data_IF_248811477648
#
_entry.id   IF_248811477648
#
_cell.length_a   1.000
_cell.length_b   1.000
_cell.length_c   1.000
_cell.angle_alpha   90.00
_cell.angle_beta   90.00
_cell.angle_gamma   90.00
#
_symmetry.space_group_name_H-M   'P 1'
#
loop_
_entity.id
_entity.type
_entity.pdbx_description
1 polymer ?
#
# COMPACT_ATOMS: atom_id res chain seq x y z
N UNK A 1 50.97 -10.72 -6.11
CA UNK A 1 50.57 -11.42 -5.06
C UNK A 1 49.37 -10.55 -4.23
N UNK A 2 48.88 -10.82 -3.53
CA UNK A 2 48.19 -9.84 -2.34
C UNK A 2 48.43 -10.22 -1.10
N UNK A 3 49.11 -9.42 -0.34
CA UNK A 3 49.34 -9.94 1.04
C UNK A 3 48.42 -9.66 1.98
N UNK A 4 47.76 -10.98 3.06
CA UNK A 4 46.77 -10.46 3.66
C UNK A 4 47.16 -9.40 4.82
N UNK A 5 46.70 -8.52 4.89
CA UNK A 5 46.86 -7.80 6.10
C UNK A 5 46.80 -7.94 8.01
N UNK A 6 46.21 -8.83 7.90
CA UNK A 6 45.75 -9.58 9.12
C UNK A 6 46.64 -10.52 9.36
N UNK A 7 47.01 -11.46 8.29
CA UNK A 7 47.37 -12.78 9.10
C UNK A 7 49.02 -13.23 7.65
N UNK A 8 49.07 -12.37 7.13
CA UNK A 8 50.02 -12.23 6.13
C UNK A 8 50.30 -13.31 5.40
N UNK A 9 49.71 -13.69 5.09
CA UNK A 9 49.17 -15.10 4.07
C UNK A 9 49.36 -14.28 2.44
N UNK A 10 50.03 -14.95 1.50
CA UNK A 10 50.02 -14.35 0.11
C UNK A 10 48.76 -14.81 -0.77
N UNK A 11 48.37 -14.36 -0.91
CA UNK A 11 47.22 -14.46 -2.07
C UNK A 11 47.40 -14.15 -3.03
N UNK A 12 45.96 -14.92 -4.43
CA UNK A 12 46.17 -14.88 -5.42
C UNK A 12 45.87 -13.28 -5.79
N UNK A 13 46.18 -12.25 -6.71
CA UNK A 13 45.86 -11.33 -7.39
C UNK A 13 44.55 -11.06 -7.63
N UNK A 14 43.49 -12.01 -7.52
CA UNK A 14 42.35 -12.52 -7.82
C UNK A 14 41.17 -13.00 -6.97
N UNK A 15 42.22 -12.98 -5.31
CA UNK A 15 41.72 -13.61 -4.51
C UNK A 15 40.77 -12.23 -3.45
N UNK A 16 39.63 -12.40 -3.57
CA UNK A 16 38.44 -11.56 -2.93
C UNK A 16 38.67 -11.57 -1.24
N UNK A 17 39.01 -13.21 -0.60
CA UNK A 17 38.74 -13.10 0.90
C UNK A 17 40.31 -14.14 1.17
N UNK A 18 40.86 -14.07 2.18
CA UNK A 18 42.42 -14.46 2.45
C UNK A 18 41.54 -16.26 2.73
N UNK A 19 42.83 -17.33 1.62
CA UNK A 19 42.35 -18.30 1.85
C UNK A 19 42.73 -18.96 3.20
N UNK A 20 43.51 -18.21 4.40
CA UNK A 20 43.93 -18.95 5.16
C UNK A 20 43.05 -18.40 6.55
N UNK A 21 42.66 -16.84 6.30
CA UNK A 21 41.64 -16.69 7.65
C UNK A 21 40.50 -15.77 7.04
N UNK A 22 39.55 -15.78 5.65
CA UNK A 22 38.79 -15.54 5.24
C UNK A 22 38.67 -14.25 5.31
N UNK A 23 39.82 -13.01 5.67
CA UNK A 23 39.35 -11.70 5.94
C UNK A 23 39.07 -11.47 4.30
N UNK A 24 38.20 -10.26 3.77
CA UNK A 24 38.33 -9.93 2.63
C UNK A 24 39.38 -9.21 2.23
N UNK A 25 40.48 -9.48 1.11
CA UNK A 25 41.42 -8.57 0.47
C UNK A 25 41.43 -7.31 -0.38
N UNK A 26 40.02 -7.70 -0.96
CA UNK A 26 39.77 -6.00 -2.01
C UNK A 26 39.03 -5.08 -0.85
N UNK A 27 38.94 -4.16 -0.97
CA UNK A 27 38.11 -3.02 -0.05
C UNK A 27 37.00 -3.20 -0.77
N UNK A 28 36.01 -3.70 0.52
CA UNK A 28 34.54 -3.66 0.04
C UNK A 28 33.81 -2.46 -0.03
N UNK A 29 33.13 -2.04 -0.94
CA UNK A 29 33.09 -0.36 -1.14
C UNK A 29 31.83 -0.08 -0.28
N UNK A 30 32.41 0.66 0.22
CA UNK A 30 32.19 1.28 1.56
C UNK A 30 30.04 1.42 1.36
N UNK A 31 29.66 1.49 2.69
CA UNK A 31 28.05 1.96 2.27
C UNK A 31 27.93 2.76 1.55
N UNK A 32 27.17 2.71 0.05
CA UNK A 32 26.87 3.85 -0.46
C UNK A 32 25.90 4.62 0.13
N UNK A 33 26.15 6.12 -0.06
CA UNK A 33 25.37 7.03 0.69
C UNK A 33 24.87 8.14 -0.06
N UNK A 34 23.65 8.21 -0.08
CA UNK A 34 22.65 8.72 -1.46
C UNK A 34 21.51 9.43 -0.56
N UNK A 35 21.90 11.05 -0.83
CA UNK A 35 20.50 11.73 -0.82
C UNK A 35 19.26 11.15 -1.49
N UNK A 36 18.10 10.90 -0.95
CA UNK A 36 16.71 10.73 -1.00
C UNK A 36 15.89 11.32 0.04
N UNK A 37 14.69 11.19 -0.85
CA UNK A 37 13.49 11.70 -0.28
C UNK A 37 12.83 10.09 0.58
N UNK A 38 12.46 10.27 1.72
CA UNK A 38 12.41 8.84 2.74
C UNK A 38 11.06 9.94 3.45
N UNK A 39 10.22 8.58 3.62
CA UNK A 39 9.31 8.48 4.84
C UNK A 39 9.31 8.16 5.94
N UNK A 40 9.14 8.40 7.41
CA UNK A 40 9.81 7.80 8.34
C UNK A 40 8.34 7.93 9.34
N UNK A 41 8.30 7.06 9.76
CA UNK A 41 7.31 6.09 10.62
C UNK A 41 7.77 5.84 11.75
N UNK A 42 6.82 6.33 12.61
CA UNK A 42 7.34 6.32 14.70
C UNK A 42 6.39 5.40 15.10
N UNK A 43 6.23 4.51 15.94
CA UNK A 43 5.26 3.98 16.76
C UNK A 43 5.76 3.94 18.01
N UNK A 44 4.67 4.23 19.23
CA UNK A 44 5.62 4.18 20.50
C UNK A 44 4.51 3.63 21.24
N UNK A 45 4.90 2.82 22.96
CA UNK A 45 3.80 2.76 23.51
C UNK A 45 3.88 4.05 24.65
N UNK A 46 2.52 3.82 25.53
CA UNK A 46 2.46 4.79 25.80
C UNK A 46 2.27 4.72 27.36
N UNK A 47 3.26 5.41 28.41
CA UNK A 47 3.35 4.79 29.47
C UNK A 47 4.06 3.29 29.46
N UNK A 48 4.40 2.81 28.60
CA UNK A 48 5.01 1.16 29.10
C UNK A 48 6.23 0.92 29.22
N UNK A 49 7.02 2.32 29.33
CA UNK A 49 8.08 2.08 30.16
C UNK A 49 7.76 2.04 31.76
N UNK A 50 7.20 3.01 32.10
CA UNK A 50 6.59 2.62 33.70
C UNK A 50 6.30 1.87 33.81
N UNK A 51 5.06 0.80 33.00
CA UNK A 51 4.56 -0.19 33.09
C UNK A 51 5.52 -1.24 33.40
N UNK A 52 6.90 -1.25 32.40
CA UNK A 52 7.51 -2.10 32.50
C UNK A 52 9.04 -2.68 33.43
N UNK A 53 8.71 -1.47 34.34
CA UNK A 53 9.89 -1.33 35.36
C UNK A 53 8.85 -2.01 36.70
N UNK A 54 7.47 -2.80 36.71
CA UNK A 54 6.60 -3.37 37.73
C UNK A 54 6.43 -4.28 37.41
N UNK A 55 6.70 -4.90 36.25
CA UNK A 55 6.52 -6.23 35.90
C UNK A 55 7.62 -6.89 35.65
N UNK A 56 7.68 -8.24 35.77
CA UNK A 56 8.80 -9.82 35.50
C UNK A 56 9.22 -9.29 34.14
N UNK A 57 10.97 -9.20 33.86
CA UNK A 57 11.08 -9.18 31.98
C UNK A 57 10.74 -10.16 31.69
N UNK A 58 10.37 -11.85 32.43
CA UNK A 58 9.62 -12.24 31.50
C UNK A 58 7.80 -11.67 30.89
N UNK A 59 7.75 -11.39 31.42
CA UNK A 59 6.24 -10.69 31.25
C UNK A 59 6.19 -9.61 30.25
N UNK A 60 7.19 -8.38 30.71
CA UNK A 60 7.53 -7.50 29.47
C UNK A 60 7.89 -7.79 28.04
N UNK A 61 8.77 -9.19 28.23
CA UNK A 61 9.27 -9.45 26.87
C UNK A 61 7.88 -10.59 26.60
N UNK A 62 6.79 -11.21 26.97
CA UNK A 62 5.93 -11.69 26.66
C UNK A 62 4.77 -10.89 25.87
N UNK A 63 4.62 -9.36 26.08
CA UNK A 63 4.01 -8.34 25.78
C UNK A 63 4.73 -8.27 24.41
N UNK A 64 6.19 -7.61 24.69
CA UNK A 64 6.36 -6.65 23.50
C UNK A 64 6.91 -7.55 22.60
N UNK A 65 7.22 -9.19 22.42
CA UNK A 65 7.21 -9.94 21.56
C UNK A 65 6.64 -10.12 20.04
N UNK A 66 4.99 -10.20 20.58
CA UNK A 66 3.91 -9.89 19.77
C UNK A 66 3.57 -8.65 19.19
N UNK A 67 3.79 -7.66 20.11
CA UNK A 67 3.88 -6.21 19.73
C UNK A 67 4.70 -5.79 18.96
N UNK A 68 5.84 -6.30 18.75
CA UNK A 68 6.86 -5.82 17.58
C UNK A 68 6.74 -6.82 16.14
N UNK A 69 6.33 -8.41 16.41
CA UNK A 69 5.99 -8.82 15.57
C UNK A 69 4.87 -8.33 14.79
N UNK A 70 3.80 -7.21 15.25
CA UNK A 70 2.71 -7.53 14.63
C UNK A 70 2.91 -5.84 13.85
N UNK A 71 3.58 -4.61 14.61
CA UNK A 71 4.11 -3.86 14.04
C UNK A 71 5.25 -4.33 12.58
N UNK A 72 5.97 -5.12 13.08
CA UNK A 72 7.31 -5.33 11.84
C UNK A 72 5.84 -5.35 10.93
N UNK A 73 5.11 -6.87 10.72
CA UNK A 73 4.29 -7.23 9.72
C UNK A 73 3.61 -6.45 9.21
N UNK A 74 3.14 -5.24 9.49
CA UNK A 74 2.29 -4.48 8.91
C UNK A 74 3.35 -3.19 8.32
N UNK A 75 4.25 -2.60 8.74
CA UNK A 75 5.45 -2.02 8.10
C UNK A 75 6.00 -2.87 7.12
N UNK A 76 6.33 -4.05 6.97
CA UNK A 76 6.54 -4.84 5.35
C UNK A 76 5.28 -4.73 4.70
N UNK A 77 4.25 -5.43 5.45
CA UNK A 77 2.83 -5.37 4.16
C UNK A 77 2.96 -4.22 3.64
N UNK A 78 3.50 -2.58 4.20
CA UNK A 78 2.91 -2.09 3.23
C UNK A 78 4.41 -1.20 2.63
N UNK A 79 5.40 -2.69 2.21
CA UNK A 79 6.83 -2.09 1.99
C UNK A 79 7.67 -1.29 2.21
N UNK A 80 7.82 -1.01 3.56
CA UNK A 80 8.58 -0.36 4.22
C UNK A 80 9.78 -0.90 4.96
N UNK A 81 10.63 -0.95 5.75
CA UNK A 81 11.25 -1.13 6.05
C UNK A 81 11.93 -1.14 7.35
N UNK A 82 11.99 -2.22 8.36
CA UNK A 82 12.35 -1.99 9.93
C UNK A 82 13.32 -1.08 10.19
N UNK A 83 13.58 -0.40 11.08
CA UNK A 83 14.99 0.03 10.56
C UNK A 83 15.71 -0.11 12.28
N UNK A 84 14.99 -0.17 13.78
CA UNK A 84 15.53 -0.08 14.39
C UNK A 84 14.26 -0.41 15.73
N UNK A 85 14.19 -1.23 16.71
CA UNK A 85 13.92 -1.16 18.26
C UNK A 85 14.67 -0.27 18.89
N UNK A 86 13.66 0.51 19.61
CA UNK A 86 14.59 1.44 20.80
C UNK A 86 13.50 1.17 21.77
N UNK A 87 13.79 0.67 22.75
CA UNK A 87 12.84 0.05 23.82
C UNK A 87 11.41 0.09 23.18
N UNK A 88 10.75 0.70 23.46
CA UNK A 88 9.15 0.22 23.10
C UNK A 88 8.93 1.15 21.62
N UNK A 89 9.37 2.11 21.60
CA UNK A 89 9.77 2.51 20.22
C UNK A 89 9.64 1.60 18.97
N UNK A 90 9.12 1.78 17.84
CA UNK A 90 9.34 1.13 16.71
C UNK A 90 9.57 2.44 15.20
N UNK A 91 10.85 2.58 14.79
CA UNK A 91 11.23 2.91 13.76
C UNK A 91 10.84 2.07 12.41
N UNK A 92 10.05 2.38 11.63
CA UNK A 92 9.56 2.23 9.59
C UNK A 92 10.52 3.52 8.74
N UNK A 93 10.65 2.97 7.78
CA UNK A 93 11.14 3.42 6.68
C UNK A 93 10.64 3.24 5.31
N UNK A 94 10.21 4.06 4.63
CA UNK A 94 9.41 4.22 3.43
C UNK A 94 10.54 4.53 2.39
N UNK A 95 10.55 4.44 1.17
CA UNK A 95 11.23 5.42 0.20
C UNK A 95 13.08 4.64 0.51
N UNK A 96 13.39 3.67 1.17
CA UNK A 96 14.96 3.22 1.38
C UNK A 96 14.24 1.77 1.38
N UNK A 97 15.19 0.52 1.00
CA UNK A 97 16.44 1.15 -0.38
C UNK A 97 15.72 1.39 -1.60
N UNK A 98 14.66 1.30 -1.81
CA UNK A 98 13.94 1.97 -3.22
C UNK A 98 12.89 2.68 -2.88
N UNK A 99 12.61 3.69 -3.27
CA UNK A 99 11.49 4.58 -3.42
C UNK A 99 10.69 4.01 -4.79
N UNK A 100 9.59 4.42 -3.82
CA UNK A 100 8.18 4.19 -4.79
C UNK A 100 7.28 5.20 -5.36
N UNK A 101 7.45 6.47 -4.54
CA UNK A 101 6.90 7.43 -5.23
C UNK A 101 5.58 7.77 -4.33
N UNK A 102 4.97 6.51 -4.09
CA UNK A 102 3.74 6.60 -3.15
C UNK A 102 4.21 6.22 -1.79
N UNK A 103 5.55 6.37 -1.13
CA UNK A 103 6.06 6.01 0.04
C UNK A 103 4.95 6.68 1.32
N UNK A 104 4.89 8.03 0.90
CA UNK A 104 4.15 8.69 2.10
C UNK A 104 2.80 8.36 2.36
N UNK A 105 1.97 8.08 1.19
CA UNK A 105 0.73 7.61 0.89
C UNK A 105 0.65 5.54 2.27
N UNK A 106 1.64 4.93 1.69
CA UNK A 106 1.89 3.77 2.41
C UNK A 106 2.11 3.78 3.65
N UNK A 107 3.20 4.53 3.87
CA UNK A 107 4.06 5.13 5.73
C UNK A 107 2.75 5.65 6.32
N UNK A 108 2.04 6.56 5.59
CA UNK A 108 0.61 6.91 6.53
C UNK A 108 -0.58 5.48 6.61
N UNK A 109 -0.85 4.77 5.60
CA UNK A 109 -1.57 3.42 5.51
C UNK A 109 -0.66 2.54 6.47
N UNK A 110 0.35 2.54 7.03
CA UNK A 110 1.02 1.68 7.47
C UNK A 110 0.44 2.05 8.86
N UNK A 111 0.36 3.36 9.03
CA UNK A 111 0.33 3.59 10.95
C UNK A 111 -1.31 3.22 11.25
N UNK A 112 -2.31 3.78 10.17
CA UNK A 112 -3.23 3.23 10.40
C UNK A 112 -3.74 1.54 11.19
N UNK A 113 -2.98 0.82 9.85
CA UNK A 113 -3.09 -0.62 9.42
C UNK A 113 -2.59 -1.00 11.66
N UNK A 114 -1.41 -0.16 11.53
CA UNK A 114 -0.69 -0.80 13.29
C UNK A 114 -1.79 -0.38 14.18
N UNK A 115 -2.06 1.06 13.80
CA UNK A 115 -3.22 1.58 15.07
C UNK A 115 -4.56 0.34 15.57
N UNK A 116 -4.81 0.10 14.17
CA UNK A 116 -6.21 -0.35 13.98
C UNK A 116 -6.18 -2.26 14.57
N UNK A 117 -4.57 -2.77 14.05
CA UNK A 117 -4.19 -3.76 14.18
C UNK A 117 -3.96 -4.20 15.98
N UNK A 118 -3.12 -3.34 16.87
CA UNK A 118 -3.31 -3.16 18.04
C UNK A 118 -4.65 -3.18 18.70
N UNK A 119 -5.47 -1.97 18.34
CA UNK A 119 -6.57 -2.65 19.07
C UNK A 119 -7.49 -3.43 19.21
N UNK A 120 -7.29 -4.24 17.96
CA UNK A 120 -7.48 -5.36 17.98
C UNK A 120 -6.87 -6.40 18.57
N UNK A 121 -5.50 -6.59 19.14
CA UNK A 121 -5.20 -7.44 20.27
C UNK A 121 -5.71 -6.88 21.82
N UNK A 122 -5.94 -5.83 21.43
CA UNK A 122 -6.96 -5.54 22.83
C UNK A 122 -7.85 -5.51 23.21
N UNK A 123 -8.60 -6.17 22.11
CA UNK A 123 -10.12 -6.27 21.89
C UNK A 123 -9.91 -8.03 22.68
N UNK A 124 -9.01 -8.47 22.08
CA UNK A 124 -8.62 -10.28 22.02
C UNK A 124 -7.93 -10.46 23.24
N UNK A 125 -7.43 -9.91 24.42
CA UNK A 125 -6.64 -9.59 25.25
C UNK A 125 -6.72 -8.03 26.07
N UNK A 126 -8.12 -8.03 26.80
CA UNK A 126 -7.63 -6.22 27.50
C UNK A 126 -7.04 -6.46 28.56
N UNK A 127 -5.94 -7.31 29.03
CA UNK A 127 -4.73 -7.00 30.30
C UNK A 127 -3.71 -6.29 29.41
N UNK A 128 -3.99 -6.44 27.82
CA UNK A 128 -2.64 -5.85 27.38
C UNK A 128 -1.98 -4.57 27.02
N UNK A 129 -3.56 -3.67 27.34
CA UNK A 129 -3.80 -2.37 27.26
C UNK A 129 -2.56 -1.70 26.26
N UNK A 130 -2.75 -2.05 25.19
CA UNK A 130 -1.58 -1.01 24.18
C UNK A 130 -2.08 -0.03 23.69
N UNK A 131 -1.40 1.10 23.94
CA UNK A 131 -1.83 2.36 23.67
C UNK A 131 -0.89 2.91 23.19
N UNK A 132 -1.01 3.83 22.23
CA UNK A 132 0.13 3.90 21.20
C UNK A 132 0.22 5.48 20.56
N UNK A 133 1.37 5.74 20.31
CA UNK A 133 1.49 7.34 19.70
C UNK A 133 2.60 7.23 17.87
N UNK A 134 2.05 7.82 16.92
CA UNK A 134 2.51 7.19 15.94
C UNK A 134 2.47 9.01 15.10
N UNK A 135 3.83 9.06 14.53
CA UNK A 135 3.67 9.71 13.33
C UNK A 135 4.43 9.66 12.36
N UNK A 136 4.19 10.50 11.39
CA UNK A 136 5.07 10.05 9.96
C UNK A 136 5.07 11.38 8.98
N UNK A 137 6.73 11.41 8.78
CA UNK A 137 6.96 12.47 8.46
C UNK A 137 8.02 11.88 6.82
N UNK A 138 7.89 13.09 6.33
CA UNK A 138 8.24 13.19 5.11
C UNK A 138 9.53 13.79 4.36
N UNK A 139 10.44 13.52 4.10
CA UNK A 139 11.22 14.97 3.74
C UNK A 139 13.31 13.88 3.25
N UNK A 140 13.89 14.97 3.01
CA UNK A 140 15.43 14.24 2.54
C UNK A 140 16.43 14.13 3.81
N UNK A 141 16.73 12.80 3.55
CA UNK A 141 17.70 12.05 4.23
C UNK A 141 19.20 11.52 3.25
N UNK A 142 19.79 11.67 4.27
CA UNK A 142 21.16 10.53 3.48
C UNK A 142 20.76 8.87 3.86
N UNK A 143 20.67 8.20 2.78
CA UNK A 143 20.36 7.17 2.78
C UNK A 143 21.51 5.98 3.46
N UNK A 144 21.83 5.34 4.19
CA UNK A 144 23.40 4.57 3.70
C UNK A 144 22.92 2.89 3.23
N UNK A 145 23.33 2.67 2.32
CA UNK A 145 22.71 1.53 2.16
C UNK A 145 23.86 0.23 2.22
N UNK A 146 23.47 -0.60 3.04
CA UNK A 146 23.82 -1.39 3.55
C UNK A 146 24.71 -1.66 4.76
N UNK A 147 23.90 -0.49 5.50
CA UNK A 147 24.23 -0.02 6.72
C UNK A 147 23.87 -1.51 7.94
N UNK A 148 24.86 -1.89 8.84
CA UNK A 148 24.74 -2.72 10.05
C UNK A 148 24.04 -2.40 11.32
N UNK A 149 22.80 -2.63 11.28
CA UNK A 149 22.09 -1.94 12.64
C UNK A 149 22.42 -2.40 14.28
N UNK A 150 23.42 -3.81 13.56
CA UNK A 150 23.85 -4.32 14.88
C UNK A 150 25.41 -4.14 15.19
N UNK A 151 25.85 -3.12 13.89
CA UNK A 151 27.45 -2.51 14.46
C UNK A 151 26.80 -0.98 14.87
N UNK A 152 25.65 -0.38 15.03
CA UNK A 152 25.38 1.14 15.34
C UNK A 152 24.95 1.93 14.52
N UNK A 153 25.30 1.31 12.99
CA UNK A 153 25.01 2.51 11.63
C UNK A 153 23.40 2.40 11.32
N UNK A 154 22.88 3.74 11.44
CA UNK A 154 21.64 3.69 10.72
C UNK A 154 21.63 3.91 9.09
N UNK A 155 20.63 3.26 8.57
CA UNK A 155 19.98 3.49 7.52
C UNK A 155 19.69 4.50 6.68
N UNK A 156 19.47 5.60 7.82
CA UNK A 156 18.76 6.98 7.68
C UNK A 156 19.68 7.59 8.55
N UNK A 157 19.66 9.23 7.91
CA UNK A 157 20.45 10.05 8.72
C UNK A 157 19.33 11.13 8.26
N UNK A 158 19.22 12.63 9.12
CA UNK A 158 18.67 13.76 8.24
C UNK A 158 17.57 14.34 9.54
N UNK A 159 17.27 15.49 9.50
CA UNK A 159 16.18 16.37 9.95
C UNK A 159 14.94 15.53 10.39
N UNK A 160 14.50 14.92 9.22
CA UNK A 160 13.18 14.28 8.48
C UNK A 160 13.01 13.20 9.75
N UNK A 161 14.08 12.35 10.35
CA UNK A 161 14.07 11.81 11.89
C UNK A 161 13.71 12.16 13.14
N UNK A 162 14.65 13.25 13.15
CA UNK A 162 13.83 14.35 14.41
C UNK A 162 13.14 14.64 14.55
N UNK A 163 12.25 15.15 13.55
CA UNK A 163 11.03 15.93 13.40
C UNK A 163 10.03 14.51 13.46
N UNK A 164 10.08 13.61 12.96
CA UNK A 164 9.08 12.00 13.06
C UNK A 164 9.01 12.07 14.28
N UNK A 165 10.24 11.53 14.87
CA UNK A 165 9.89 11.19 16.51
C UNK A 165 9.53 12.63 17.30
N UNK A 166 9.34 13.59 16.91
CA UNK A 166 8.88 14.29 17.70
C UNK A 166 7.66 15.07 17.66
N UNK A 167 7.02 14.59 16.28
CA UNK A 167 5.69 14.54 16.04
C UNK A 167 5.29 13.25 16.49
N UNK A 168 5.97 12.71 16.88
CA UNK A 168 4.78 11.27 17.62
C UNK A 168 5.31 11.25 19.51
N UNK A 169 5.55 12.03 19.26
CA UNK A 169 6.00 12.34 21.30
C UNK A 169 4.51 13.47 21.11
N UNK A 170 4.62 14.57 20.30
CA UNK A 170 3.00 15.48 20.51
C UNK A 170 1.86 14.75 20.10
N UNK A 171 2.01 13.46 19.78
CA UNK A 171 0.66 12.91 19.37
C UNK A 171 -0.07 12.67 20.45
N UNK A 172 -1.32 12.55 20.39
CA UNK A 172 -2.70 12.28 21.08
C UNK A 172 -2.14 10.73 21.11
N UNK A 173 -2.72 10.66 22.23
CA UNK A 173 -3.01 8.65 22.38
C UNK A 173 -3.87 8.25 21.45
N UNK A 174 -3.33 7.17 20.56
CA UNK A 174 -3.70 6.37 19.49
C UNK A 174 -3.81 7.39 18.65
N UNK A 175 -3.10 8.30 18.39
CA UNK A 175 -3.42 9.47 17.49
C UNK A 175 -2.29 9.19 16.25
N UNK A 176 -2.28 9.57 15.35
CA UNK A 176 -1.18 9.57 14.22
C UNK A 176 -0.74 11.16 14.07
N UNK A 177 0.24 11.53 13.84
CA UNK A 177 0.49 12.96 13.62
C UNK A 177 1.70 12.84 11.98
N UNK A 178 0.94 13.90 11.49
CA UNK A 178 1.77 13.96 10.15
C UNK A 178 2.69 15.22 9.87
N UNK A 179 3.47 15.45 9.45
CA UNK A 179 4.80 16.77 9.11
C UNK A 179 3.55 17.33 7.61
N UNK A 180 4.24 18.25 7.38
CA UNK A 180 3.83 19.44 6.21
C UNK A 180 3.82 18.42 5.00
N UNK A 181 4.94 18.30 4.54
CA UNK A 181 5.08 17.09 3.43
C UNK A 181 4.20 16.07 3.28
N UNK A 182 4.47 15.10 4.01
CA UNK A 182 3.56 13.94 4.01
C UNK A 182 2.06 14.54 3.90
N UNK A 183 1.89 15.60 4.68
CA UNK A 183 -0.19 15.92 4.78
C UNK A 183 0.31 16.64 3.24
N UNK A 184 0.94 17.34 2.69
CA UNK A 184 0.71 17.72 1.27
C UNK A 184 0.86 16.84 0.28
N UNK A 185 1.55 15.76 0.21
CA UNK A 185 1.32 14.43 -0.42
C UNK A 185 -0.27 13.45 -0.30
N UNK A 186 -0.80 13.41 0.74
CA UNK A 186 -1.49 12.48 0.70
C UNK A 186 -2.91 12.95 1.16
N UNK A 187 -3.06 14.81 1.50
CA UNK A 187 -4.26 15.21 1.83
C UNK A 187 -5.20 14.95 1.26
N UNK A 188 -5.07 14.51 -0.19
CA UNK A 188 -6.23 13.87 -1.30
C UNK A 188 -6.83 12.54 -1.31
N UNK A 189 -6.03 12.02 -0.41
CA UNK A 189 -6.28 10.47 -0.28
C UNK A 189 -6.50 9.98 1.15
N UNK A 190 -6.25 10.97 2.01
CA UNK A 190 -6.10 10.95 3.55
C UNK A 190 -7.01 12.04 4.17
N UNK A 191 -8.11 11.73 5.14
CA UNK A 191 -8.50 12.70 5.57
C UNK A 191 -7.78 12.97 7.18
N UNK A 192 -7.87 14.60 7.45
CA UNK A 192 -6.74 15.12 8.51
C UNK A 192 -7.89 16.44 8.86
N UNK A 193 -7.12 16.04 10.61
CA UNK A 193 -7.84 17.38 11.51
C UNK A 193 -6.70 18.22 11.59
N UNK A 194 -7.21 19.52 11.54
CA UNK A 194 -5.64 20.63 12.00
C UNK A 194 -5.46 20.06 13.99
N UNK A 195 -4.14 20.06 14.01
CA UNK A 195 -3.50 20.29 14.86
C UNK A 195 -2.52 21.28 15.62
N UNK A 196 -2.64 21.51 17.00
CA UNK A 196 -1.89 22.27 16.87
C UNK A 196 -0.47 22.39 16.58
N UNK A 197 0.47 23.15 15.85
CA UNK A 197 1.99 23.30 15.82
C UNK A 197 2.80 22.61 16.84
N UNK A 198 3.86 21.69 16.79
CA UNK A 198 4.58 21.22 17.56
C UNK A 198 5.90 22.12 18.00
N UNK A 199 5.84 22.09 19.51
CA UNK A 199 7.10 23.06 19.86
C UNK A 199 8.52 22.12 19.62
N UNK A 200 9.49 22.56 18.58
CA UNK A 200 10.21 21.90 18.69
C UNK A 200 11.42 22.40 19.28
N UNK A 201 12.31 22.06 20.44
CA UNK A 201 13.44 22.90 20.79
C UNK A 201 14.53 22.66 19.79
N UNK A 202 15.22 23.76 19.21
CA UNK A 202 16.15 23.84 18.65
C UNK A 202 15.88 24.21 17.11
N UNK A 203 14.19 24.34 16.86
CA UNK A 203 13.59 24.61 15.50
C UNK A 203 13.21 25.99 16.30
N UNK A 204 13.61 27.28 15.17
CA UNK A 204 13.30 28.48 15.57
C UNK A 204 11.50 28.84 14.88
N UNK A 205 10.88 27.54 14.50
CA UNK A 205 9.84 27.57 14.33
C UNK A 205 9.07 26.79 14.40
N UNK A 206 7.59 26.53 15.52
CA UNK A 206 7.26 25.10 15.62
C UNK A 206 7.03 24.05 14.45
N UNK A 207 6.80 23.04 14.30
CA UNK A 207 6.41 21.77 13.33
C UNK A 207 5.03 21.85 12.89
N UNK A 208 5.02 22.40 11.81
CA UNK A 208 3.23 22.41 11.43
C UNK A 208 2.88 20.50 11.57
N UNK A 209 1.85 20.30 11.79
CA UNK A 209 1.36 18.92 12.22
C UNK A 209 -0.58 18.87 11.74
N UNK A 210 -0.89 17.81 11.54
CA UNK A 210 -2.56 17.38 10.98
C UNK A 210 -2.66 15.53 11.87
N UNK A 211 -3.95 16.14 12.09
CA UNK A 211 -3.69 14.31 13.08
C UNK A 211 -4.73 13.82 11.84
N UNK A 212 -4.28 12.34 11.66
CA UNK A 212 -4.81 11.36 10.54
C UNK A 212 -5.81 10.94 11.09
N UNK A 213 -7.17 11.24 10.16
CA UNK A 213 -8.73 10.73 10.58
C UNK A 213 -8.74 9.07 10.20
N UNK A 214 -8.89 9.41 9.12
CA UNK A 214 -9.32 8.21 7.85
C UNK A 214 -8.72 8.07 6.47
N UNK A 215 -8.74 6.72 5.23
CA UNK A 215 -8.74 6.84 4.32
C UNK A 215 -10.16 7.29 3.56
N UNK A 216 -9.25 8.17 2.41
CA UNK A 216 -10.95 8.70 2.01
C UNK A 216 -11.12 7.45 0.51
N UNK A 217 -9.89 6.58 0.34
CA UNK A 217 -9.48 6.01 -1.09
C UNK A 217 -9.18 4.77 -0.57
N UNK A 218 -9.38 3.39 -1.50
CA UNK A 218 -8.60 1.86 -1.00
C UNK A 218 -6.76 2.91 -1.45
N UNK A 219 -6.21 1.25 -1.59
CA UNK A 219 -4.63 1.82 -2.16
C UNK A 219 -4.49 1.67 -3.33
N UNK A 220 -3.52 2.97 -3.50
CA UNK A 220 -3.27 2.75 -5.15
C UNK A 220 -4.05 3.65 -6.30
N UNK A 221 -5.25 4.39 -5.62
CA UNK A 221 -5.73 5.60 -6.14
C UNK A 221 -4.85 7.33 -6.36
N UNK A 222 -4.62 7.70 -7.44
CA UNK A 222 -3.47 8.30 -7.40
C UNK A 222 -4.84 9.46 -7.62
N UNK A 223 -5.02 10.60 -6.17
CA UNK A 223 -5.45 11.51 -6.64
C UNK A 223 -4.62 12.62 -7.67
N UNK A 224 -5.69 13.08 -8.59
CA UNK A 224 -4.57 13.77 -9.49
C UNK A 224 -4.91 15.28 -8.99
N UNK A 225 -4.10 16.37 -9.20
CA UNK A 225 -4.67 17.55 -8.80
C UNK A 225 -5.33 17.96 -9.31
N UNK A 226 -6.21 18.59 -9.30
CA UNK A 226 -7.47 19.26 -10.09
C UNK A 226 -7.65 20.07 -11.44
N UNK A 227 -5.75 20.26 -12.15
CA UNK A 227 -5.62 20.77 -12.86
C UNK A 227 -6.07 20.20 -14.33
N UNK A 228 -6.46 21.15 -15.10
CA UNK A 228 -6.88 20.64 -16.82
C UNK A 228 -6.12 19.97 -17.22
N UNK A 229 -6.73 19.10 -18.00
CA UNK A 229 -5.78 17.93 -19.03
C UNK A 229 -5.69 19.37 -20.18
N UNK A 230 -4.42 19.51 -20.36
CA UNK A 230 -3.46 20.02 -21.38
C UNK A 230 -3.62 19.20 -23.08
N UNK A 231 -3.80 19.73 -23.69
CA UNK A 231 -3.73 18.87 -25.68
C UNK A 231 -4.22 17.97 -25.51
N UNK A 232 -5.01 16.97 -24.65
CA UNK A 232 -5.61 15.39 -25.05
C UNK A 232 -7.17 15.68 -25.46
N UNK A 233 -7.63 17.01 -25.91
CA UNK A 233 -8.89 17.11 -26.35
C UNK A 233 -9.76 15.98 -27.38
N UNK A 234 -8.56 15.69 -28.27
CA UNK A 234 -9.39 14.81 -29.06
C UNK A 234 -9.75 13.33 -28.78
N UNK A 235 -8.51 12.83 -27.92
CA UNK A 235 -8.58 11.64 -27.28
C UNK A 235 -9.77 11.50 -25.85
N UNK A 236 -9.69 12.29 -25.46
CA UNK A 236 -10.83 12.78 -24.51
C UNK A 236 -12.27 12.55 -25.15
N UNK A 237 -12.72 13.79 -26.62
CA UNK A 237 -13.78 13.08 -27.17
C UNK A 237 -14.06 11.85 -27.41
N UNK A 238 -13.18 11.14 -27.79
CA UNK A 238 -13.17 9.42 -28.54
C UNK A 238 -13.61 8.48 -27.10
N UNK A 239 -12.78 8.95 -25.88
CA UNK A 239 -13.22 8.20 -24.69
C UNK A 239 -14.91 8.49 -24.40
N UNK A 240 -14.89 9.41 -24.65
CA UNK A 240 -16.49 10.23 -23.89
C UNK A 240 -17.18 9.94 -25.08
N UNK A 241 -17.19 9.51 -26.46
CA UNK A 241 -18.11 8.88 -27.32
C UNK A 241 -18.54 7.65 -27.01
N UNK A 242 -17.39 6.55 -26.77
CA UNK A 242 -17.29 5.73 -26.37
C UNK A 242 -18.63 5.49 -24.88
N UNK A 243 -18.02 5.92 -23.96
CA UNK A 243 -18.70 5.87 -23.10
C UNK A 243 -20.24 6.25 -22.81
N UNK A 244 -20.61 6.87 -23.68
CA UNK A 244 -22.04 7.56 -24.34
C UNK A 244 -22.74 6.58 -24.64
N UNK A 245 -21.68 5.58 -25.77
CA UNK A 245 -22.53 4.34 -26.36
C UNK A 245 -22.74 3.33 -25.18
N UNK A 246 -22.22 3.28 -24.69
CA UNK A 246 -21.87 2.01 -23.91
C UNK A 246 -22.80 2.64 -22.75
N UNK A 247 -23.30 3.36 -22.49
CA UNK A 247 -24.48 3.62 -21.38
C UNK A 247 -25.81 4.01 -22.20
N UNK A 248 -26.06 4.38 -23.44
CA UNK A 248 -27.06 4.86 -23.75
C UNK A 248 -27.54 3.20 -24.68
N UNK A 249 -26.59 2.49 -25.18
CA UNK A 249 -26.79 1.30 -26.17
C UNK A 249 -26.97 -0.17 -25.21
N UNK A 250 -26.56 -0.06 -24.00
CA UNK A 250 -25.98 -1.00 -23.40
C UNK A 250 -25.34 -2.17 -23.90
N UNK A 251 -23.93 -1.77 -24.42
CA UNK A 251 -23.10 -2.38 -25.57
C UNK A 251 -21.78 -2.40 -24.49
N UNK A 252 -20.73 -3.34 -24.13
CA UNK A 252 -20.06 -3.66 -23.59
C UNK A 252 -18.86 -3.24 -24.45
N UNK A 253 -17.52 -2.25 -24.06
CA UNK A 253 -16.70 -1.98 -24.97
C UNK A 253 -15.06 -2.98 -24.08
N UNK A 254 -13.91 -2.46 -25.18
CA UNK A 254 -12.84 -2.72 -24.38
C UNK A 254 -12.01 -1.58 -25.21
N UNK A 255 -11.53 -0.45 -24.52
CA UNK A 255 -10.93 0.18 -24.96
C UNK A 255 -8.94 0.05 -24.81
N UNK A 256 -8.20 0.24 -25.14
CA UNK A 256 -6.83 -0.02 -24.70
C UNK A 256 -5.79 1.62 -25.01
N UNK A 257 -5.64 2.21 -24.08
CA UNK A 257 -4.89 3.59 -24.03
C UNK A 257 -3.45 3.15 -24.01
N UNK A 258 -2.86 3.19 -25.23
CA UNK A 258 -1.35 2.96 -25.96
C UNK A 258 -0.39 3.99 -25.45
N UNK A 259 0.92 4.12 -25.09
CA UNK A 259 1.59 5.28 -25.71
C UNK A 259 3.18 4.87 -24.63
N UNK A 260 3.97 6.38 -24.38
CA UNK A 260 4.77 6.30 -24.37
C UNK A 260 4.86 6.41 -22.39
N UNK A 261 5.80 5.68 -21.39
CA UNK A 261 5.86 6.38 -20.24
C UNK A 261 5.82 8.27 -19.78
N UNK A 262 4.91 8.64 -18.95
CA UNK A 262 4.93 9.98 -18.68
C UNK A 262 4.32 10.85 -19.30
N UNK A 263 3.40 10.26 -20.90
CA UNK A 263 2.39 10.67 -21.75
C UNK A 263 1.46 10.99 -21.47
N UNK A 264 0.90 10.97 -19.73
CA UNK A 264 -0.16 11.07 -19.22
C UNK A 264 -1.54 9.85 -20.16
N UNK A 265 -1.20 8.93 -19.72
CA UNK A 265 -2.15 7.62 -20.05
C UNK A 265 -3.74 7.68 -18.77
N UNK A 266 -2.57 7.45 -17.18
CA UNK A 266 -3.38 7.27 -16.24
C UNK A 266 -3.79 8.79 -16.25
N UNK A 267 -3.42 9.87 -16.33
CA UNK A 267 -4.23 11.38 -16.22
C UNK A 267 -5.55 11.11 -17.73
N UNK A 268 -5.15 10.53 -18.61
CA UNK A 268 -6.60 10.43 -19.82
C UNK A 268 -7.59 9.71 -18.68
N UNK A 269 -7.19 8.37 -18.44
CA UNK A 269 -8.26 7.14 -17.83
C UNK A 269 -8.78 8.19 -16.59
N UNK A 270 -8.22 8.72 -15.77
CA UNK A 270 -8.27 9.65 -14.74
C UNK A 270 -9.69 10.78 -14.92
N UNK A 271 -8.99 11.63 -15.85
CA UNK A 271 -10.21 12.35 -16.76
C UNK A 271 -11.71 11.75 -17.25
N UNK A 272 -11.60 10.25 -17.80
CA UNK A 272 -12.57 9.70 -18.31
C UNK A 272 -13.45 9.53 -16.57
N UNK A 273 -12.92 8.69 -15.64
CA UNK A 273 -13.88 8.35 -14.68
C UNK A 273 -14.85 9.47 -14.31
N UNK A 274 -13.53 10.67 -13.80
CA UNK A 274 -14.46 11.53 -13.20
C UNK A 274 -15.29 12.18 -14.08
N UNK A 275 -15.81 12.01 -15.20
CA UNK A 275 -16.92 12.31 -16.19
C UNK A 275 -17.90 10.94 -16.41
N UNK A 276 -17.72 10.03 -15.86
CA UNK A 276 -18.21 8.51 -15.95
C UNK A 276 -18.78 8.72 -14.69
N UNK A 277 -18.28 9.60 -13.44
CA UNK A 277 -18.80 9.69 -12.33
C UNK A 277 -19.93 10.65 -12.26
N UNK A 278 -19.94 12.09 -12.66
CA UNK A 278 -20.63 12.92 -13.22
C UNK A 278 -21.73 12.55 -13.89
N UNK A 279 -21.93 11.65 -14.65
CA UNK A 279 -22.66 11.38 -15.29
C UNK A 279 -23.73 9.88 -14.50
N UNK A 280 -23.40 9.76 -13.32
CA UNK A 280 -23.94 9.17 -12.79
C UNK A 280 -23.62 7.34 -13.14
N UNK A 281 -22.49 6.93 -13.74
CA UNK A 281 -21.78 5.89 -14.15
C UNK A 281 -21.06 5.68 -12.88
N UNK A 282 -20.74 4.14 -12.24
CA UNK A 282 -19.75 3.76 -11.61
C UNK A 282 -18.09 3.54 -12.74
N UNK A 283 -17.07 3.51 -11.67
CA UNK A 283 -15.93 3.62 -11.85
C UNK A 283 -15.28 2.51 -10.83
N UNK A 284 -14.53 1.74 -10.85
CA UNK A 284 -13.53 1.01 -10.59
C UNK A 284 -12.15 1.22 -11.15
N UNK A 285 -11.24 1.33 -9.96
CA UNK A 285 -9.66 0.79 -10.54
C UNK A 285 -9.07 0.15 -10.25
N UNK A 286 -8.31 -0.86 -10.98
CA UNK A 286 -7.47 -1.71 -10.49
C UNK A 286 -6.22 -1.64 -11.07
N UNK A 287 -4.59 -2.00 -10.45
CA UNK A 287 -3.92 -1.20 -10.84
C UNK A 287 -2.88 -2.81 -10.89
N UNK A 288 -2.21 -2.97 -11.91
CA UNK A 288 -0.89 -4.28 -11.61
C UNK A 288 0.33 -3.53 -11.29
N UNK A 289 0.84 -3.73 -10.32
CA UNK A 289 2.14 -3.38 -9.58
C UNK A 289 3.21 -4.28 -9.50
N UNK A 290 4.38 -3.92 -9.80
CA UNK A 290 5.70 -4.92 -10.52
C UNK A 290 5.96 -5.53 -9.35
N UNK A 291 5.41 -4.93 -8.21
CA UNK A 291 6.13 -5.82 -6.86
C UNK A 291 5.22 -5.84 -5.59
N UNK A 292 4.99 -6.88 -5.11
CA UNK A 292 3.77 -7.14 -4.19
C UNK A 292 3.27 -8.38 -4.42
N UNK A 293 2.46 -9.20 -3.19
CA UNK A 293 2.08 -9.95 -3.37
C UNK A 293 0.42 -9.69 -3.79
N UNK A 294 0.49 -9.13 -4.92
CA UNK A 294 -0.93 -9.28 -5.75
C UNK A 294 -0.64 -10.68 -6.40
N UNK A 295 -1.82 -11.56 -5.73
CA UNK A 295 -2.08 -12.72 -6.80
C UNK A 295 -2.39 -12.26 -8.26
N UNK A 296 -2.16 -13.23 -8.93
CA UNK A 296 -2.24 -14.01 -10.35
C UNK A 296 -3.46 -12.63 -10.95
N UNK A 297 -4.65 -12.09 -10.45
CA UNK A 297 -5.68 -11.39 -10.84
C UNK A 297 -5.91 -10.16 -10.10
N UNK A 298 -4.48 -9.39 -9.39
CA UNK A 298 -4.68 -8.30 -8.49
C UNK A 298 -5.16 -7.41 -8.84
N UNK A 299 -5.39 -6.56 -10.58
CA UNK A 299 -6.25 -5.39 -10.44
C UNK A 299 -7.48 -5.67 -10.25
N UNK A 300 -7.85 -6.88 -10.70
CA UNK A 300 -9.45 -7.14 -10.63
C UNK A 300 -9.87 -7.19 -9.32
N UNK A 301 -8.70 -8.11 -8.45
CA UNK A 301 -8.94 -8.39 -7.33
C UNK A 301 -9.44 -7.24 -6.71
N UNK A 302 -8.57 -5.98 -6.66
CA UNK A 302 -8.80 -4.53 -6.37
C UNK A 302 -10.00 -4.08 -6.87
N UNK A 303 -10.83 -4.34 -8.18
CA UNK A 303 -11.85 -3.91 -8.64
C UNK A 303 -13.50 -4.63 -7.31
N UNK A 304 -13.32 -5.84 -7.45
CA UNK A 304 -13.78 -6.80 -6.22
C UNK A 304 -13.91 -6.13 -4.84
N UNK A 305 -12.94 -6.14 -4.56
CA UNK A 305 -12.48 -5.31 -3.00
C UNK A 305 -13.46 -4.03 -2.78
N UNK A 306 -13.30 -3.08 -3.96
CA UNK A 306 -13.75 -1.99 -3.92
C UNK A 306 -15.48 -1.96 -4.01
N UNK A 307 -15.63 -2.81 -4.86
CA UNK A 307 -17.26 -3.13 -4.96
C UNK A 307 -18.01 -3.62 -3.52
N UNK A 308 -17.01 -4.45 -3.25
CA UNK A 308 -17.57 -5.57 -1.37
C UNK A 308 -16.87 -4.52 -0.23
N UNK A 309 -16.21 -3.15 -0.58
CA UNK A 309 -15.98 -2.17 0.19
C UNK A 309 -15.03 -3.15 1.56
N UNK A 310 -14.08 -4.18 0.94
CA UNK A 310 -13.16 -4.73 1.57
C UNK A 310 -11.64 -3.91 1.81
N UNK A 311 -11.18 -3.56 2.82
CA UNK A 311 -10.51 -2.70 3.58
C UNK A 311 -9.35 -3.84 3.98
N UNK A 312 -7.91 -3.52 3.58
CA UNK A 312 -7.03 -4.03 3.60
C UNK A 312 -6.54 -4.13 5.67
N UNK A 313 -7.81 -3.74 6.76
CA UNK A 313 -7.86 -3.53 7.88
C UNK A 313 -8.58 -4.77 8.55
N UNK A 314 -9.52 -5.24 7.28
CA UNK A 314 -10.87 -6.15 7.48
C UNK A 314 -10.04 -7.59 7.85
N UNK A 315 -10.66 -8.37 8.90
CA UNK A 315 -10.46 -9.80 9.12
C UNK A 315 -10.65 -10.20 8.51
N UNK A 316 -10.59 -11.57 7.94
CA UNK A 316 -10.58 -12.50 6.80
C UNK A 316 -12.11 -13.15 6.75
N UNK A 317 -12.69 -13.56 8.37
CA UNK A 317 -13.83 -13.57 8.34
C UNK A 317 -14.86 -13.04 7.81
N UNK A 318 -14.86 -11.45 8.42
CA UNK A 318 -15.60 -10.54 7.55
C UNK A 318 -15.36 -9.72 6.85
N UNK A 319 -14.51 -10.19 5.50
CA UNK A 319 -13.86 -9.52 4.45
C UNK A 319 -15.23 -10.73 3.47
N UNK A 320 -14.87 -11.89 4.09
CA UNK A 320 -15.78 -13.08 3.27
C UNK A 320 -17.17 -12.76 3.37
N UNK A 321 -17.76 -12.32 4.63
CA UNK A 321 -19.00 -11.99 4.45
C UNK A 321 -19.42 -10.50 4.01
N UNK A 322 -18.43 -9.54 3.78
CA UNK A 322 -18.31 -8.50 3.37
C UNK A 322 -18.89 -8.93 1.55
N UNK A 323 -17.77 -9.64 1.01
CA UNK A 323 -17.74 -10.02 -0.18
C UNK A 323 -19.44 -10.87 -0.65
N UNK A 324 -19.91 -11.61 -0.14
CA UNK A 324 -20.92 -12.29 0.18
C UNK A 324 -22.11 -11.60 0.20
N UNK A 325 -22.09 -10.92 0.87
CA UNK A 325 -23.09 -9.57 0.99
C UNK A 325 -23.41 -9.00 -0.49
N UNK A 326 -22.03 -8.45 -0.90
CA UNK A 326 -22.12 -7.75 -2.30
C UNK A 326 -22.57 -8.57 -3.30
N UNK A 327 -22.56 -9.67 -3.40
CA UNK A 327 -22.41 -10.90 -4.81
C UNK A 327 -24.14 -11.19 -4.45
N UNK A 328 -24.50 -11.52 -3.21
CA UNK A 328 -25.91 -11.82 -3.24
C UNK A 328 -26.47 -10.06 -3.75
N UNK A 329 -26.42 -9.26 -3.58
CA UNK A 329 -27.06 -7.74 -3.51
C UNK A 329 -27.00 -7.80 -5.00
N UNK A 330 -25.64 -8.44 -6.48
CA UNK A 330 -25.52 -8.04 -6.95
C UNK A 330 -26.35 -8.90 -8.01
N UNK A 331 -25.71 -10.30 -8.31
CA UNK A 331 -26.21 -11.74 -8.70
C UNK A 331 -27.21 -12.30 -8.52
N UNK A 332 -27.87 -11.71 -7.02
CA UNK A 332 -29.32 -12.29 -6.71
C UNK A 332 -29.07 -13.79 -5.69
N UNK A 333 -29.16 -14.31 -5.06
CA UNK A 333 -29.33 -15.37 -4.08
C UNK A 333 -29.06 -16.51 -4.88
N UNK A 334 -29.31 -17.17 -5.75
CA UNK A 334 -29.43 -18.07 -6.17
C UNK A 334 -28.46 -18.90 -6.86
N UNK A 335 -27.28 -17.46 -7.07
CA UNK A 335 -25.60 -18.02 -7.81
C UNK A 335 -24.83 -17.47 -6.71
N UNK A 336 -25.60 -16.93 -5.29
CA UNK A 336 -24.69 -16.14 -4.68
C UNK A 336 -23.37 -16.90 -4.07
N UNK A 337 -23.77 -17.91 -3.31
CA UNK A 337 -22.78 -18.55 -2.62
C UNK A 337 -21.48 -19.41 -3.42
N UNK A 338 -22.01 -19.94 -4.41
CA UNK A 338 -20.82 -20.29 -5.63
C UNK A 338 -19.71 -18.84 -6.28
N UNK A 339 -20.47 -17.67 -6.78
CA UNK A 339 -20.31 -16.87 -6.96
C UNK A 339 -19.15 -16.08 -5.77
N UNK A 340 -19.36 -16.37 -4.65
CA UNK A 340 -18.83 -15.58 -3.23
C UNK A 340 -17.40 -16.78 -3.13
N UNK A 341 -17.80 -17.96 -3.34
CA UNK A 341 -16.52 -18.52 -3.41
C UNK A 341 -15.47 -18.87 -4.24
N UNK A 342 -15.90 -18.82 -5.56
CA UNK A 342 -14.61 -18.35 -6.38
C UNK A 342 -14.21 -17.12 -6.64
N UNK A 343 -15.09 -15.52 -6.16
CA UNK A 343 -14.39 -14.64 -6.39
C UNK A 343 -13.32 -14.37 -5.25
N UNK A 344 -13.62 -14.75 -3.77
CA UNK A 344 -12.80 -15.27 -2.74
C UNK A 344 -11.56 -16.04 -3.38
N UNK A 345 -11.16 -16.36 -4.27
CA UNK A 345 -10.23 -17.49 -4.88
C UNK A 345 -9.35 -16.13 -5.31
N UNK A 346 -10.26 -15.27 -6.49
CA UNK A 346 -9.47 -14.30 -7.20
C UNK A 346 -8.73 -13.33 -6.48
N UNK A 347 -9.47 -13.18 -5.42
CA UNK A 347 -9.46 -11.85 -4.12
C UNK A 347 -8.16 -12.53 -3.14
N UNK A 348 -7.69 -14.02 -3.28
CA UNK A 348 -6.83 -14.03 -2.07
C UNK A 348 -7.79 -14.40 -0.57
N UNK A 349 -8.86 -14.13 -0.75
CA UNK A 349 -9.55 -14.42 0.86
C UNK A 349 -9.70 -15.94 0.99
N UNK A 350 -9.88 -16.61 0.19
CA UNK A 350 -9.49 -18.14 0.11
C UNK A 350 -9.06 -19.20 0.81
N UNK A 351 -8.65 -20.07 1.76
CA UNK A 351 -7.57 -20.76 2.03
C UNK A 351 -7.75 -22.25 1.71
N UNK A 352 -8.86 -22.51 1.05
CA UNK A 352 -9.49 -23.82 1.00
C UNK A 352 -10.25 -23.88 -0.26
N UNK A 353 -9.85 -24.78 -1.05
CA UNK A 353 -10.37 -25.14 -2.34
C UNK A 353 -9.90 -25.08 -3.33
N UNK A 354 -8.85 -25.72 -4.35
CA UNK A 354 -8.70 -25.52 -5.79
C UNK A 354 -10.33 -25.67 -6.88
N UNK A 355 -10.12 -24.70 -7.88
CA UNK A 355 -10.91 -24.93 -8.78
C UNK A 355 -10.58 -25.80 -9.71
N UNK A 356 -10.79 -26.59 -10.29
CA UNK A 356 -9.99 -27.37 -11.44
C UNK A 356 -9.89 -26.76 -12.55
N UNK A 357 -10.95 -25.79 -12.79
CA UNK A 357 -11.30 -25.30 -13.54
C UNK A 357 -11.22 -24.04 -13.81
N UNK A 358 -10.33 -22.77 -14.37
CA UNK A 358 -10.16 -21.68 -14.67
C UNK A 358 -11.63 -20.95 -15.54
N UNK A 359 -12.24 -21.81 -16.09
CA UNK A 359 -13.29 -21.03 -16.93
C UNK A 359 -14.33 -20.77 -15.86
N UNK A 360 -14.18 -21.55 -14.61
CA UNK A 360 -15.73 -21.49 -13.44
C UNK A 360 -15.10 -20.07 -12.95
N UNK A 361 -14.07 -19.88 -12.57
CA UNK A 361 -13.66 -18.61 -12.32
C UNK A 361 -14.18 -17.17 -12.71
N UNK A 362 -14.10 -17.68 -14.29
CA UNK A 362 -14.31 -16.72 -15.19
C UNK A 362 -15.80 -16.37 -15.50
N UNK A 363 -16.57 -17.56 -15.09
CA UNK A 363 -17.92 -17.20 -15.43
C UNK A 363 -18.28 -16.39 -14.23
N UNK A 364 -17.98 -16.60 -12.63
CA UNK A 364 -17.84 -15.87 -12.03
C UNK A 364 -18.02 -14.76 -11.58
N UNK A 365 -16.98 -13.98 -12.48
CA UNK A 365 -16.00 -13.13 -12.81
C UNK A 365 -17.42 -12.32 -13.18
N UNK A 366 -17.60 -12.80 -14.40
CA UNK A 366 -17.94 -12.25 -15.57
C UNK A 366 -20.42 -12.19 -15.03
N UNK A 367 -20.35 -12.87 -14.06
CA UNK A 367 -21.59 -12.51 -13.68
C UNK A 367 -21.81 -11.08 -12.13
N UNK A 368 -20.58 -11.13 -11.91
CA UNK A 368 -20.55 -10.00 -11.25
C UNK A 368 -20.32 -8.47 -11.51
N UNK A 369 -19.79 -8.68 -12.51
CA UNK A 369 -19.64 -7.75 -14.02
C UNK A 369 -20.71 -7.08 -14.18
N UNK A 370 -21.62 -8.01 -14.86
CA UNK A 370 -22.49 -8.09 -15.53
C UNK A 370 -23.67 -7.52 -14.54
N UNK A 371 -23.65 -8.17 -13.41
CA UNK A 371 -24.65 -7.63 -12.52
C UNK A 371 -24.65 -6.54 -11.90
N UNK A 372 -23.32 -5.53 -11.85
CA UNK A 372 -22.48 -4.33 -11.59
C UNK A 372 -23.03 -3.19 -12.79
N UNK A 373 -23.02 -3.84 -14.04
CA UNK A 373 -23.90 -2.57 -14.98
C UNK A 373 -25.09 -3.09 -15.31
N UNK A 374 -25.96 -4.15 -14.74
CA UNK A 374 -26.93 -3.69 -14.86
C UNK A 374 -27.37 -2.71 -14.04
N UNK A 375 -27.02 -2.97 -12.76
CA UNK A 375 -27.56 -1.40 -11.76
C UNK A 375 -26.83 -0.67 -12.33
N UNK A 376 -25.99 -0.06 -12.53
CA UNK A 376 -25.32 1.37 -13.21
C UNK A 376 -24.34 0.73 -13.95
N UNK A 377 -24.38 1.73 -15.11
CA UNK A 377 -23.37 1.73 -16.10
C UNK A 377 -21.71 1.71 -15.30
N UNK A 378 -21.32 0.90 -15.81
CA UNK A 378 -20.15 0.45 -15.20
C UNK A 378 -18.51 0.71 -15.52
N UNK A 379 -17.16 1.33 -15.51
CA UNK A 379 -16.39 0.89 -15.91
C UNK A 379 -15.27 0.70 -15.41
N UNK A 380 -14.33 -0.62 -15.81
CA UNK A 380 -13.33 -1.02 -15.38
C UNK A 380 -12.22 -0.40 -15.68
N UNK A 381 -11.25 0.04 -14.55
CA UNK A 381 -9.89 0.37 -15.00
C UNK A 381 -9.00 -0.63 -14.69
N UNK A 382 -7.75 -0.79 -15.79
CA UNK A 382 -6.76 -2.20 -15.70
C UNK A 382 -5.65 -0.84 -15.98
N UNK A 383 -4.71 -0.32 -14.68
CA UNK A 383 -3.87 0.38 -14.89
C UNK A 383 -2.53 -0.29 -14.81
N UNK A 384 -1.75 0.03 -15.91
CA UNK A 384 -0.35 -0.62 -15.86
C UNK A 384 -0.54 -1.94 -16.55
N UNK A 385 -1.13 -2.50 -16.89
CA UNK A 385 -1.27 -4.20 -17.83
C UNK A 385 0.17 -4.34 -18.01
N UNK A 386 0.75 -3.70 -18.49
CA UNK A 386 2.48 -4.09 -18.85
C UNK A 386 2.90 -4.75 -17.75
N UNK A 387 2.29 -4.37 -16.63
CA UNK A 387 3.09 -5.48 -15.36
C UNK A 387 2.17 -6.55 -14.95
N UNK A 388 0.85 -6.63 -15.99
CA UNK A 388 -0.35 -8.09 -15.23
C UNK A 388 0.16 -9.29 -15.61
N UNK A 389 -0.53 -9.91 -14.50
CA UNK A 389 -0.13 -12.02 -14.67
C UNK A 389 -0.74 -11.86 -15.92
N UNK A 390 -0.46 -12.88 -17.15
CA UNK A 390 -1.14 -13.48 -17.85
C UNK A 390 -2.26 -13.61 -17.87
N UNK A 391 -2.48 -14.26 -16.12
CA UNK A 391 -3.61 -14.44 -16.26
C UNK A 391 -4.99 -13.45 -15.93
N UNK A 392 -4.42 -12.22 -15.49
CA UNK A 392 -5.37 -11.24 -15.56
C UNK A 392 -5.69 -10.83 -16.78
N UNK A 393 -4.63 -11.11 -18.14
CA UNK A 393 -5.20 -10.47 -19.32
C UNK A 393 -6.20 -11.89 -20.51
N UNK A 394 -5.81 -13.12 -19.97
CA UNK A 394 -7.15 -13.68 -20.65
C UNK A 394 -8.48 -13.49 -20.18
N UNK A 395 -8.55 -13.22 -18.50
CA UNK A 395 -9.68 -12.54 -17.63
C UNK A 395 -10.39 -11.05 -18.50
N UNK A 396 -9.58 -10.63 -18.50
CA UNK A 396 -9.77 -9.07 -19.36
C UNK A 396 -10.55 -9.79 -20.45
N UNK A 397 -9.45 -10.62 -21.47
CA UNK A 397 -9.92 -11.27 -23.08
C UNK A 397 -11.51 -11.93 -22.95
N UNK A 398 -11.80 -12.84 -21.58
CA UNK A 398 -13.07 -13.67 -21.69
C UNK A 398 -14.09 -12.83 -21.49
N UNK A 399 -13.90 -11.45 -20.38
CA UNK A 399 -15.14 -10.41 -20.13
C UNK A 399 -15.60 -10.13 -21.62
N UNK A 400 -14.09 -9.73 -22.20
CA UNK A 400 -14.62 -8.47 -23.76
C UNK A 400 -15.43 -9.74 -24.71
N UNK A 401 -15.08 -10.44 -24.44
CA UNK A 401 -15.72 -11.63 -25.49
C UNK A 401 -16.61 -12.22 -24.86
N UNK A 402 -17.31 -12.12 -23.84
CA UNK A 402 -18.25 -13.15 -23.32
C UNK A 402 -19.65 -12.03 -22.99
N UNK A 403 -19.27 -10.95 -21.98
CA UNK A 403 -20.38 -10.12 -21.74
C UNK A 403 -21.35 -9.64 -22.59
N UNK A 404 -22.32 -9.46 -22.65
CA UNK A 404 -23.13 -9.06 -23.37
C UNK A 404 -23.95 -8.09 -22.79
N UNK A 405 -25.25 -7.76 -23.75
CA UNK A 405 -26.07 -6.61 -23.26
C UNK A 405 -25.91 -5.81 -22.20
N UNK A 406 -24.13 -5.20 -21.89
CA UNK A 406 -24.34 -4.91 -20.63
C UNK A 406 -23.56 -3.08 -20.65
N UNK A 407 -23.90 -2.32 -20.17
CA UNK A 407 -23.19 -0.93 -20.49
C UNK A 407 -21.81 -0.89 -19.46
N UNK A 408 -21.06 -1.91 -19.59
CA UNK A 408 -19.34 -1.80 -19.65
C UNK A 408 -18.30 -1.16 -20.28
N UNK A 409 -17.59 -0.66 -20.11
CA UNK A 409 -16.66 -0.23 -20.32
C UNK A 409 -15.36 -0.57 -19.31
N UNK A 410 -14.25 -1.73 -20.09
CA UNK A 410 -12.81 -1.90 -20.02
C UNK A 410 -12.18 -1.29 -20.38
N UNK A 411 -11.18 -0.40 -19.70
CA UNK A 411 -10.40 0.26 -20.28
C UNK A 411 -9.17 -0.15 -19.65
N UNK A 412 -8.03 -0.64 -20.48
CA UNK A 412 -6.60 -0.77 -20.48
C UNK A 412 -5.70 0.23 -20.75
#
# INVERSE_FOLDING_TARGET
MLTCPNCGESNSDRARFCQACGRPLAPQPGPTQERKVVTVLFVDLVDFTARAERLDPEDVRAILSPYYQRVRSEIERFGGTVEKFVGDAVMGIFGAPVAHGDDSERAVRAALAIRDALQGMNESDPALDLRVRLAVNTGEAIVTLGARPGQGEGMVAGDVVNTAARLQSAAPVNGILVGAETYGSTRALIDYEAAEPVEAKGKALPVPAWLVVSPRAPVGERAFAPVPMIGRGAELAVLRGIWERVSEESRPHLVTVFGPTGIGKSRLAHELVQRVTVSGGKALRGRSVPYGESGPYGAFAQHVKQVARIFDNDHLAGSYDKLRRSVSEITGDAEAEETTRHLALLVGLGTEGSVSDRETLFFSARLLVEGLAAQQPTVLVFEDIHWADPSLLDLIEFLAARVRESPLLLLT
#
